data_IF_682674416493
#
_entry.id   IF_682674416493
#
_cell.length_a   1.000
_cell.length_b   1.000
_cell.length_c   1.000
_cell.angle_alpha   90.00
_cell.angle_beta   90.00
_cell.angle_gamma   90.00
#
_symmetry.space_group_name_H-M   'P 1'
#
loop_
_entity.id
_entity.type
_entity.pdbx_description
1 polymer ?
#
# COMPACT_ATOMS: atom_id res chain seq x y z
N UNK A 1 -23.39 13.99 -6.08
CA UNK A 1 -22.19 13.25 -5.79
C UNK A 1 -21.19 13.73 -6.12
N UNK A 2 -19.99 13.64 -5.42
CA UNK A 2 -18.66 13.84 -5.46
C UNK A 2 -17.90 12.80 -6.35
N UNK A 3 -17.09 13.47 -7.50
CA UNK A 3 -16.17 12.62 -7.49
C UNK A 3 -15.24 12.02 -6.74
N UNK A 4 -14.45 10.67 -7.55
CA UNK A 4 -13.45 10.20 -7.18
C UNK A 4 -12.21 10.30 -7.33
N UNK A 5 -11.60 10.94 -6.64
CA UNK A 5 -9.91 10.95 -6.71
C UNK A 5 -9.11 9.51 -6.98
N UNK A 6 -7.88 9.45 -7.73
CA UNK A 6 -6.97 8.61 -7.86
C UNK A 6 -5.68 9.23 -7.43
N UNK A 7 -5.32 8.07 -6.29
CA UNK A 7 -4.09 9.28 -5.29
C UNK A 7 -3.17 8.81 -5.90
N UNK A 8 -1.95 9.36 -5.49
CA UNK A 8 -0.64 9.19 -5.63
C UNK A 8 -0.26 7.55 -4.50
N UNK A 9 1.29 7.37 -4.66
CA UNK A 9 1.53 6.47 -3.99
C UNK A 9 2.99 6.90 -3.34
N UNK A 10 2.92 8.23 -3.19
CA UNK A 10 3.98 8.94 -2.66
C UNK A 10 4.43 8.49 -1.48
N UNK A 11 5.90 8.08 -1.39
CA UNK A 11 6.35 7.40 -0.26
C UNK A 11 7.84 8.67 0.50
N UNK A 12 7.67 9.38 1.57
CA UNK A 12 8.76 10.15 1.58
C UNK A 12 10.22 9.11 1.83
N UNK A 13 9.52 8.57 2.47
CA UNK A 13 11.05 7.59 3.25
C UNK A 13 10.88 6.40 2.61
N UNK A 14 11.12 5.59 1.63
CA UNK A 14 11.72 4.24 1.92
C UNK A 14 13.13 3.62 2.45
N UNK A 15 12.36 2.24 2.83
CA UNK A 15 13.33 1.41 3.60
C UNK A 15 13.78 0.37 2.35
N UNK A 16 15.37 0.76 2.57
CA UNK A 16 15.94 -0.68 2.00
C UNK A 16 17.01 -1.91 2.72
N UNK A 17 16.83 -2.71 2.39
CA UNK A 17 17.77 -3.90 3.46
C UNK A 17 19.03 -4.26 2.19
N UNK A 18 19.60 -4.93 3.51
CA UNK A 18 21.14 -5.03 2.70
C UNK A 18 21.38 -6.53 3.98
N UNK A 19 21.15 -7.27 3.40
CA UNK A 19 22.43 -8.76 4.54
C UNK A 19 23.31 -8.72 3.77
N UNK A 20 24.06 -9.53 4.87
CA UNK A 20 25.58 -10.53 4.63
C UNK A 20 25.51 -11.83 5.61
N UNK A 21 25.53 -12.85 5.16
CA UNK A 21 25.78 -14.28 6.15
C UNK A 21 27.26 -14.09 6.47
N UNK A 22 27.51 -14.94 8.04
CA UNK A 22 28.77 -15.28 8.15
C UNK A 22 28.35 -17.12 8.20
N UNK A 23 29.23 -17.79 7.73
CA UNK A 23 28.98 -19.03 7.52
C UNK A 23 30.04 -19.70 8.47
N UNK A 24 29.14 -20.59 9.51
CA UNK A 24 29.91 -21.58 10.41
C UNK A 24 30.11 -22.92 10.02
N UNK A 25 31.30 -23.32 10.51
CA UNK A 25 31.23 -24.78 10.03
C UNK A 25 30.48 -25.21 11.18
N UNK A 26 30.17 -26.96 11.14
CA UNK A 26 29.58 -28.08 11.95
C UNK A 26 29.99 -27.59 13.38
N UNK A 27 29.07 -27.25 14.45
CA UNK A 27 29.43 -26.83 16.09
C UNK A 27 30.62 -26.18 16.16
N UNK A 28 30.75 -25.37 15.28
CA UNK A 28 31.95 -24.20 15.32
C UNK A 28 30.72 -22.66 15.43
N UNK A 29 31.26 -21.89 16.18
CA UNK A 29 31.18 -20.57 16.12
C UNK A 29 32.40 -19.64 15.90
N UNK A 30 33.79 -19.79 15.76
CA UNK A 30 34.39 -19.04 15.50
C UNK A 30 34.61 -18.16 13.93
N UNK A 31 34.89 -17.30 13.67
CA UNK A 31 34.68 -16.65 12.46
C UNK A 31 36.22 -16.82 11.59
N UNK A 32 35.43 -16.85 10.16
CA UNK A 32 36.64 -17.39 9.50
C UNK A 32 36.80 -15.94 8.66
N UNK A 33 38.35 -16.39 7.95
CA UNK A 33 38.30 -14.82 7.02
C UNK A 33 37.74 -14.77 6.36
N UNK A 34 37.69 -15.81 5.25
CA UNK A 34 37.08 -16.29 4.15
C UNK A 34 35.47 -15.29 4.54
N UNK A 35 34.82 -15.73 5.37
CA UNK A 35 33.70 -15.06 5.36
C UNK A 35 33.99 -13.94 5.68
N UNK A 36 34.24 -13.39 6.82
CA UNK A 36 34.33 -11.83 7.52
C UNK A 36 35.12 -10.67 5.88
N UNK A 37 35.59 -11.91 4.80
CA UNK A 37 36.29 -10.90 4.29
C UNK A 37 35.12 -10.90 2.63
N UNK A 38 34.04 -11.67 2.59
CA UNK A 38 33.11 -12.11 1.82
C UNK A 38 32.74 -10.68 0.51
N UNK A 39 32.36 -10.94 -0.41
CA UNK A 39 31.79 -9.47 -1.12
C UNK A 39 30.77 -9.00 -0.50
N UNK A 40 29.80 -9.92 0.27
CA UNK A 40 28.65 -9.30 0.86
C UNK A 40 28.56 -8.86 2.36
N UNK A 41 29.46 -9.15 2.90
CA UNK A 41 30.43 -8.15 3.92
C UNK A 41 30.91 -6.67 3.58
N UNK A 42 31.65 -7.06 2.48
CA UNK A 42 32.12 -5.53 1.85
C UNK A 42 31.15 -4.57 1.85
N UNK A 43 30.25 -5.49 0.93
CA UNK A 43 29.16 -4.42 0.67
C UNK A 43 27.91 -3.90 1.68
N UNK A 44 28.10 -4.54 2.23
CA UNK A 44 26.79 -4.21 3.73
C UNK A 44 28.11 -3.33 4.48
N UNK A 45 29.49 -3.05 4.46
CA UNK A 45 29.78 -2.32 5.46
C UNK A 45 30.27 -0.83 4.73
N UNK A 46 30.31 -1.26 3.26
CA UNK A 46 30.21 0.16 2.38
C UNK A 46 28.62 0.94 2.15
N UNK A 47 27.77 0.10 2.62
CA UNK A 47 26.30 0.55 2.77
C UNK A 47 26.21 1.03 3.87
N UNK A 48 26.61 0.37 5.08
CA UNK A 48 26.43 1.76 6.93
C UNK A 48 27.37 2.52 6.46
N UNK A 49 28.59 2.88 5.82
CA UNK A 49 29.23 4.08 5.84
C UNK A 49 28.47 4.91 5.17
N UNK A 50 27.74 4.63 3.64
CA UNK A 50 27.16 5.41 2.78
C UNK A 50 26.03 5.85 3.85
N UNK A 51 25.41 5.11 4.31
CA UNK A 51 23.97 5.52 5.42
C UNK A 51 24.45 6.44 6.15
N UNK A 52 26.06 6.41 6.51
CA UNK A 52 26.05 7.28 7.95
C UNK A 52 26.69 8.93 7.49
N UNK A 53 27.32 8.58 6.37
CA UNK A 53 27.81 10.13 5.64
C UNK A 53 26.83 11.19 4.43
N UNK A 54 25.30 9.83 4.11
CA UNK A 54 25.06 10.86 3.15
C UNK A 54 23.52 11.10 4.06
N UNK A 55 23.61 12.74 4.05
CA UNK A 55 21.87 13.40 4.49
C UNK A 55 20.96 12.49 3.79
N UNK A 56 20.44 12.25 2.66
CA UNK A 56 19.48 11.70 2.12
C UNK A 56 19.28 10.31 2.74
N UNK A 57 19.92 9.59 3.55
CA UNK A 57 19.73 7.89 4.12
C UNK A 57 19.94 8.44 5.64
N UNK A 58 19.58 7.07 5.89
CA UNK A 58 19.50 7.15 7.49
C UNK A 58 19.37 6.03 8.10
N UNK A 59 20.61 5.04 8.71
CA UNK A 59 20.57 4.07 9.34
C UNK A 59 19.47 3.77 10.30
N UNK A 60 18.15 3.06 10.15
CA UNK A 60 17.32 2.85 10.95
C UNK A 60 17.20 2.19 11.75
N UNK A 61 17.90 0.64 11.43
CA UNK A 61 18.01 -0.36 12.15
C UNK A 61 19.39 -1.18 11.31
N UNK A 62 20.57 -1.53 12.59
CA UNK A 62 21.44 -2.68 12.12
C UNK A 62 21.23 -3.51 13.55
N UNK A 63 21.47 -5.12 12.62
CA UNK A 63 21.11 -6.19 13.66
C UNK A 63 21.75 -7.20 13.10
N UNK A 64 22.08 -7.96 14.21
CA UNK A 64 23.29 -9.23 14.39
C UNK A 64 22.38 -10.12 14.77
N UNK A 65 21.85 -11.42 13.89
CA UNK A 65 21.01 -12.37 14.15
C UNK A 65 21.95 -13.44 14.34
N UNK A 66 21.90 -14.39 15.08
CA UNK A 66 22.72 -15.80 15.41
C UNK A 66 21.41 -16.66 14.80
N UNK A 67 22.19 -18.11 13.97
CA UNK A 67 21.49 -19.04 13.90
C UNK A 67 21.98 -20.46 13.93
N UNK A 68 21.73 -21.38 14.18
CA UNK A 68 21.58 -23.03 14.66
C UNK A 68 20.90 -23.82 13.34
N UNK A 69 21.45 -24.60 12.44
CA UNK A 69 20.64 -25.59 11.90
C UNK A 69 19.76 -26.52 13.07
N UNK A 70 18.79 -27.28 12.96
CA UNK A 70 17.75 -27.61 13.24
C UNK A 70 18.55 -29.25 13.80
N UNK A 71 19.58 -29.18 13.70
CA UNK A 71 20.60 -30.61 13.75
C UNK A 71 21.06 -30.93 14.90
N UNK A 72 20.12 -31.25 16.37
CA UNK A 72 21.19 -31.29 17.86
C UNK A 72 20.11 -30.81 18.67
N UNK A 73 20.54 -31.24 20.23
CA UNK A 73 19.51 -30.78 20.70
C UNK A 73 19.41 -29.54 20.69
N UNK A 74 18.48 -28.82 21.38
CA UNK A 74 18.32 -27.31 21.56
C UNK A 74 19.32 -27.10 22.83
N UNK A 75 19.69 -27.00 23.98
CA UNK A 75 20.75 -26.72 24.67
C UNK A 75 21.90 -25.93 23.67
N UNK A 76 22.47 -27.10 22.81
CA UNK A 76 23.50 -26.76 21.91
C UNK A 76 23.51 -26.32 21.01
N UNK A 77 22.29 -26.34 20.77
CA UNK A 77 22.03 -25.04 19.87
C UNK A 77 21.94 -23.83 19.91
N UNK A 78 21.03 -23.52 21.40
CA UNK A 78 20.83 -21.98 21.88
C UNK A 78 22.27 -21.92 22.27
N UNK A 79 23.02 -22.71 22.66
CA UNK A 79 24.64 -21.90 22.76
C UNK A 79 25.45 -21.32 21.43
N UNK A 80 24.77 -22.41 20.49
CA UNK A 80 26.19 -21.52 19.32
C UNK A 80 25.19 -20.94 18.69
N UNK A 81 24.01 -20.65 18.37
CA UNK A 81 23.20 -19.18 18.02
C UNK A 81 23.67 -17.64 18.67
N UNK A 82 24.03 -17.92 20.26
CA UNK A 82 23.97 -17.22 20.79
C UNK A 82 25.53 -17.11 20.73
N UNK A 83 26.54 -17.70 20.66
CA UNK A 83 28.22 -17.48 20.45
C UNK A 83 28.61 -16.90 19.22
N UNK A 84 27.67 -17.76 18.15
CA UNK A 84 27.69 -17.36 16.63
C UNK A 84 27.24 -15.45 16.50
N UNK A 85 26.13 -15.19 17.00
CA UNK A 85 25.45 -13.98 17.33
C UNK A 85 26.76 -12.94 18.06
N UNK A 86 27.50 -13.52 19.08
CA UNK A 86 28.55 -12.54 19.71
C UNK A 86 29.73 -12.07 19.25
N UNK A 87 29.79 -13.13 18.81
CA UNK A 87 31.27 -13.21 17.57
C UNK A 87 30.88 -12.42 16.94
N UNK A 88 29.51 -12.42 15.91
CA UNK A 88 29.49 -11.42 14.74
C UNK A 88 29.19 -10.25 15.28
N UNK A 89 28.59 -9.95 16.35
CA UNK A 89 28.18 -8.45 16.68
C UNK A 89 29.90 -8.34 17.07
N UNK A 90 30.46 -8.93 18.34
CA UNK A 90 32.31 -7.88 18.18
C UNK A 90 32.74 -8.08 17.05
N UNK A 91 32.57 -8.42 15.80
CA UNK A 91 33.25 -8.67 14.43
C UNK A 91 33.22 -7.48 14.23
N UNK A 92 31.57 -6.91 13.84
CA UNK A 92 30.84 -5.41 13.26
C UNK A 92 31.07 -4.88 14.24
N UNK A 93 31.36 -4.17 15.56
CA UNK A 93 31.12 -3.44 16.20
C UNK A 93 32.86 -2.98 16.03
N UNK A 94 34.15 -3.90 16.39
CA UNK A 94 35.15 -3.55 15.28
C UNK A 94 35.32 -2.95 14.01
N UNK A 95 34.21 -3.43 13.03
CA UNK A 95 34.56 -2.33 11.49
C UNK A 95 33.90 -0.99 12.05
N UNK A 96 32.67 -0.68 13.03
CA UNK A 96 32.38 0.36 12.90
C UNK A 96 32.86 1.72 13.44
N UNK A 97 33.52 1.23 14.74
CA UNK A 97 34.89 1.51 15.32
C UNK A 97 35.79 2.30 14.46
N UNK A 98 36.76 1.31 13.80
CA UNK A 98 37.66 1.66 12.26
C UNK A 98 36.79 2.79 11.23
N UNK A 99 35.37 2.48 10.98
CA UNK A 99 35.19 3.26 10.38
C UNK A 99 34.03 4.60 11.01
N UNK A 100 34.33 4.64 12.25
CA UNK A 100 33.39 6.09 12.95
C UNK A 100 32.34 5.87 12.87
N UNK A 101 31.83 5.33 12.45
CA UNK A 101 30.41 4.72 12.41
C UNK A 101 29.62 4.89 14.15
N UNK A 102 28.48 5.61 14.22
CA UNK A 102 27.90 5.37 15.49
C UNK A 102 26.54 5.27 15.68
N UNK A 103 26.36 3.73 15.93
CA UNK A 103 24.44 2.78 15.86
C UNK A 103 24.69 2.07 16.51
N UNK A 104 23.56 1.73 17.34
CA UNK A 104 23.45 0.66 18.06
C UNK A 104 23.33 -0.67 17.37
N UNK A 105 24.02 -2.15 17.94
CA UNK A 105 23.35 -2.93 17.09
C UNK A 105 22.37 -4.03 17.75
N UNK A 106 21.19 -3.83 17.30
CA UNK A 106 20.39 -4.97 17.87
C UNK A 106 20.69 -6.32 17.95
N UNK A 107 20.04 -7.52 18.46
CA UNK A 107 20.46 -8.97 18.33
C UNK A 107 19.91 -9.77 18.64
N UNK A 108 19.59 -10.86 17.81
CA UNK A 108 18.62 -11.65 18.23
C UNK A 108 19.42 -13.80 17.80
N UNK A 109 18.50 -14.39 18.52
CA UNK A 109 19.26 -15.47 18.40
C UNK A 109 17.87 -16.97 17.60
N UNK A 110 18.28 -17.54 16.76
CA UNK A 110 17.04 -18.75 16.14
C UNK A 110 18.57 -20.13 17.00
N UNK A 111 17.98 -20.76 17.99
CA UNK A 111 18.14 -22.05 18.49
C UNK A 111 18.39 -23.29 16.88
N UNK A 112 17.03 -23.21 16.71
CA UNK A 112 16.30 -24.04 15.54
C UNK A 112 15.44 -23.38 14.25
N UNK A 113 16.65 -23.26 13.24
CA UNK A 113 16.63 -22.35 12.24
C UNK A 113 15.03 -23.35 11.43
N UNK A 114 14.12 -23.93 11.75
CA UNK A 114 13.25 -24.70 11.13
C UNK A 114 12.27 -23.53 9.84
N UNK A 115 12.48 -22.51 9.85
CA UNK A 115 11.98 -21.42 8.52
C UNK A 115 12.60 -21.01 7.81
N UNK A 116 14.13 -20.87 8.23
CA UNK A 116 15.17 -20.70 7.19
C UNK A 116 15.04 -22.19 6.32
N UNK A 117 14.72 -23.47 7.17
CA UNK A 117 15.27 -25.07 6.52
C UNK A 117 13.73 -25.06 5.61
N UNK A 118 12.84 -24.15 5.88
CA UNK A 118 12.07 -24.65 4.99
C UNK A 118 12.47 -23.91 3.81
N UNK A 119 12.29 -22.50 3.59
CA UNK A 119 12.72 -21.57 2.98
C UNK A 119 14.22 -22.25 2.04
N UNK A 120 14.83 -22.86 2.22
CA UNK A 120 16.36 -23.24 1.66
C UNK A 120 15.70 -24.96 1.20
N UNK A 121 14.83 -25.71 1.49
CA UNK A 121 14.27 -26.75 1.13
C UNK A 121 13.28 -26.44 -0.20
N UNK A 122 12.92 -25.22 -0.39
CA UNK A 122 11.60 -24.99 -0.84
C UNK A 122 12.42 -23.98 -2.40
N UNK A 123 13.88 -23.47 -1.89
CA UNK A 123 14.52 -22.90 -3.31
C UNK A 123 15.08 -24.18 -3.76
N UNK A 124 15.77 -25.63 -3.07
CA UNK A 124 16.57 -26.36 -3.55
C UNK A 124 16.21 -26.90 -4.73
N UNK A 125 16.97 -27.45 -5.25
CA UNK A 125 16.68 -28.98 -6.56
C UNK A 125 16.83 -30.13 -6.42
N UNK A 126 16.12 -30.22 -4.79
CA UNK A 126 16.61 -32.03 -4.40
C UNK A 126 15.27 -32.40 -4.88
N UNK A 127 15.28 -33.73 -5.52
CA UNK A 127 14.44 -34.45 -6.06
C UNK A 127 13.34 -35.15 -5.20
N UNK A 128 13.64 -34.97 -3.36
CA UNK A 128 12.65 -35.59 -2.93
C UNK A 128 12.42 -33.96 -1.62
N UNK A 129 12.22 -33.24 -2.18
CA UNK A 129 12.03 -31.69 -1.37
C UNK A 129 10.49 -32.00 -0.84
N UNK A 130 9.35 -31.90 -1.61
CA UNK A 130 8.06 -32.57 -1.77
C UNK A 130 8.08 -33.20 -0.70
N UNK A 131 9.03 -34.40 -0.41
CA UNK A 131 8.32 -35.19 0.97
C UNK A 131 9.27 -34.21 2.14
N UNK A 132 10.06 -33.93 2.03
CA UNK A 132 10.48 -33.72 3.25
C UNK A 132 9.65 -31.71 3.82
N UNK A 133 9.01 -31.27 2.97
CA UNK A 133 8.15 -30.22 3.15
C UNK A 133 6.92 -30.61 3.87
N UNK A 134 6.38 -31.84 3.47
CA UNK A 134 5.12 -32.34 4.00
C UNK A 134 5.81 -33.22 5.25
N UNK A 135 6.53 -33.40 5.48
CA UNK A 135 7.27 -34.13 7.23
C UNK A 135 6.84 -32.89 7.60
N UNK A 136 7.63 -31.76 7.48
CA UNK A 136 7.39 -30.55 7.84
C UNK A 136 6.46 -29.80 8.15
N UNK A 137 5.41 -29.93 7.41
CA UNK A 137 4.04 -29.42 7.77
C UNK A 137 2.81 -30.57 8.56
N UNK A 138 3.80 -32.22 8.74
CA UNK A 138 2.75 -32.99 9.51
C UNK A 138 3.26 -32.95 10.79
N UNK A 139 4.58 -32.37 11.27
CA UNK A 139 4.91 -32.34 12.81
C UNK A 139 5.13 -30.82 13.20
N UNK A 140 4.25 -30.30 14.38
CA UNK A 140 4.36 -29.21 14.36
C UNK A 140 5.90 -29.14 15.71
N UNK A 141 6.22 -29.99 16.44
CA UNK A 141 7.02 -30.64 17.61
C UNK A 141 8.42 -30.55 17.00
N UNK A 142 9.93 -29.81 17.18
CA UNK A 142 10.83 -29.49 16.87
C UNK A 142 11.37 -30.76 16.76
N UNK A 143 11.36 -31.31 18.01
CA UNK A 143 11.98 -32.69 18.42
C UNK A 143 11.48 -33.71 16.88
N UNK A 144 10.43 -33.92 17.06
CA UNK A 144 9.92 -34.96 16.29
C UNK A 144 9.50 -34.90 14.63
N UNK A 145 9.67 -33.31 14.38
CA UNK A 145 10.51 -32.88 12.87
C UNK A 145 11.94 -33.20 12.67
N UNK A 146 12.95 -32.95 13.64
CA UNK A 146 14.18 -33.54 13.35
C UNK A 146 14.22 -35.16 13.53
N UNK A 147 13.67 -35.79 14.26
CA UNK A 147 13.65 -37.58 14.07
C UNK A 147 12.80 -37.97 12.76
N UNK A 148 11.62 -37.17 12.47
CA UNK A 148 11.11 -37.95 11.04
C UNK A 148 12.19 -37.41 9.71
N UNK A 149 12.84 -36.11 9.57
CA UNK A 149 13.64 -36.39 8.44
C UNK A 149 14.65 -37.06 8.65
N UNK A 150 15.45 -37.20 9.58
CA UNK A 150 16.90 -38.14 9.91
C UNK A 150 16.22 -39.69 9.41
N UNK A 151 14.61 -39.92 9.97
CA UNK A 151 14.57 -41.19 9.48
C UNK A 151 14.15 -41.49 7.95
N UNK A 152 14.65 -40.47 6.75
CA UNK A 152 14.73 -40.81 5.40
C UNK A 152 15.88 -40.77 5.50
N UNK A 153 16.74 -41.48 5.66
CA UNK A 153 17.89 -41.99 5.72
C UNK A 153 18.78 -41.30 4.20
N UNK A 154 17.91 -41.94 3.25
CA UNK A 154 18.50 -41.74 2.03
C UNK A 154 18.63 -39.55 1.26
N UNK A 155 17.51 -39.30 2.16
CA UNK A 155 17.62 -38.00 1.54
C UNK A 155 18.36 -36.92 2.91
N UNK A 156 18.21 -37.43 4.08
CA UNK A 156 19.02 -37.04 5.30
C UNK A 156 20.81 -36.43 4.81
N UNK A 157 20.92 -37.24 3.67
CA UNK A 157 22.43 -37.09 3.68
C UNK A 157 22.78 -35.65 2.86
N UNK A 158 21.89 -36.08 1.56
CA UNK A 158 21.83 -34.63 1.12
C UNK A 158 21.17 -33.62 2.13
N UNK A 159 20.65 -33.44 2.25
CA UNK A 159 20.04 -32.55 3.58
C UNK A 159 21.33 -31.95 4.00
N UNK A 160 21.82 -33.08 5.22
CA UNK A 160 23.28 -32.70 5.67
C UNK A 160 24.36 -32.04 5.02
N UNK A 161 24.36 -32.20 3.71
CA UNK A 161 25.62 -32.08 2.76
C UNK A 161 25.30 -30.36 2.23
N UNK A 162 23.70 -30.02 2.17
CA UNK A 162 23.31 -28.87 0.88
C UNK A 162 22.80 -27.80 1.97
N UNK A 163 21.38 -28.59 2.58
CA UNK A 163 20.87 -27.50 3.82
C UNK A 163 21.54 -26.98 4.39
N UNK A 164 21.90 -27.66 5.39
CA UNK A 164 21.79 -27.63 6.87
C UNK A 164 23.58 -26.40 6.91
N UNK A 165 23.99 -26.69 6.08
CA UNK A 165 24.95 -25.85 6.03
C UNK A 165 24.76 -24.09 6.16
N UNK A 166 24.13 -24.12 5.09
CA UNK A 166 23.55 -22.38 4.94
C UNK A 166 22.76 -22.04 6.04
N UNK A 167 22.21 -23.13 6.91
CA UNK A 167 21.87 -22.59 8.17
C UNK A 167 22.40 -22.22 9.47
N UNK A 168 23.99 -22.74 9.60
CA UNK A 168 25.06 -22.38 10.21
C UNK A 168 25.49 -20.72 9.74
N UNK A 169 24.59 -20.42 10.42
CA UNK A 169 24.80 -18.67 10.21
C UNK A 169 24.84 -17.54 11.22
N UNK A 170 25.96 -16.39 10.88
CA UNK A 170 25.26 -15.37 11.34
C UNK A 170 24.57 -13.88 10.33
N UNK A 171 23.62 -13.71 10.39
CA UNK A 171 23.48 -12.64 9.60
C UNK A 171 23.42 -11.45 9.62
N UNK A 172 23.64 -10.34 9.40
CA UNK A 172 23.77 -9.03 9.43
C UNK A 172 23.06 -8.59 8.96
N UNK A 173 21.75 -7.61 9.12
CA UNK A 173 20.80 -6.93 8.21
C UNK A 173 21.46 -5.28 8.57
N UNK A 174 21.37 -4.75 7.59
CA UNK A 174 21.19 -3.21 7.71
C UNK A 174 19.75 -2.61 6.83
N UNK A 175 19.32 -1.96 7.27
CA UNK A 175 18.10 -1.08 7.46
C UNK A 175 18.26 0.38 7.05
N UNK A 176 17.97 0.71 5.70
CA UNK A 176 18.75 2.27 5.84
C UNK A 176 17.26 3.11 5.18
N UNK A 177 16.92 3.84 5.71
CA UNK A 177 15.98 4.91 5.23
C UNK A 177 16.41 6.18 4.14
N UNK A 178 15.62 5.95 3.13
CA UNK A 178 16.02 7.20 2.32
C UNK A 178 15.15 7.73 1.85
N UNK A 179 15.41 9.06 2.59
CA UNK A 179 14.73 10.46 2.43
C UNK A 179 14.82 11.06 1.08
N UNK A 180 13.54 11.13 0.67
CA UNK A 180 12.80 11.32 -0.16
C UNK A 180 12.82 12.95 -0.60
N UNK A 181 13.27 13.77 -1.92
CA UNK A 181 12.56 14.81 -1.82
C UNK A 181 11.58 15.63 -0.58
N UNK A 182 12.42 17.07 -0.35
CA UNK A 182 10.48 17.71 1.02
C UNK A 182 10.11 17.93 -0.23
N UNK A 183 9.38 18.51 0.55
CA UNK A 183 7.82 19.55 -0.28
C UNK A 183 8.20 20.72 -1.11
N UNK A 184 8.86 21.59 -0.39
CA UNK A 184 9.46 22.68 -0.96
C UNK A 184 10.42 22.28 -2.31
N UNK A 185 10.98 21.35 -2.48
CA UNK A 185 11.81 20.90 -3.72
C UNK A 185 10.84 20.56 -4.33
N UNK A 186 10.05 19.37 -4.10
CA UNK A 186 9.11 19.07 -5.13
C UNK A 186 8.32 20.06 -5.71
N UNK A 187 7.48 20.84 -5.10
CA UNK A 187 7.05 22.65 -5.32
C UNK A 187 7.91 23.23 -6.61
N UNK A 188 8.81 23.20 -6.06
CA UNK A 188 9.95 23.96 -7.21
C UNK A 188 10.32 23.13 -8.49
N UNK A 189 10.62 22.10 -8.55
CA UNK A 189 10.73 21.07 -9.55
C UNK A 189 9.35 20.94 -10.38
N UNK A 190 8.15 20.90 -9.55
CA UNK A 190 7.18 20.50 -10.43
C UNK A 190 6.92 22.02 -11.46
N UNK A 191 7.45 22.76 -10.85
CA UNK A 191 7.27 24.24 -11.47
C UNK A 191 8.23 24.46 -12.26
N UNK A 192 9.44 24.05 -12.12
CA UNK A 192 10.67 24.86 -13.20
C UNK A 192 11.23 23.53 -13.91
N UNK A 193 11.32 22.52 -13.69
CA UNK A 193 12.27 21.26 -14.00
C UNK A 193 11.56 19.83 -13.13
N UNK A 194 10.01 19.50 -13.73
CA UNK A 194 9.25 18.36 -13.71
C UNK A 194 9.74 16.98 -14.06
N UNK A 195 10.91 17.29 -14.95
CA UNK A 195 11.43 15.66 -15.68
C UNK A 195 12.29 15.41 -14.63
N UNK A 196 13.02 15.96 -13.06
CA UNK A 196 13.53 15.30 -12.22
C UNK A 196 12.51 14.82 -11.23
N UNK A 197 11.27 14.70 -11.25
CA UNK A 197 10.12 14.06 -10.30
C UNK A 197 9.57 12.81 -11.05
N UNK A 198 10.04 11.64 -10.65
CA UNK A 198 9.11 10.86 -11.18
C UNK A 198 7.57 10.69 -10.60
N UNK A 199 6.18 10.01 -11.35
CA UNK A 199 5.34 9.91 -11.40
C UNK A 199 4.73 10.23 -10.16
N UNK A 200 4.80 9.35 -8.82
CA UNK A 200 4.34 9.49 -7.96
C UNK A 200 4.82 11.01 -6.98
N UNK A 201 5.65 11.64 -7.34
CA UNK A 201 6.08 12.60 -6.99
C UNK A 201 5.54 13.97 -7.56
N UNK A 202 5.08 13.58 -9.01
CA UNK A 202 4.66 14.41 -9.54
C UNK A 202 3.09 14.65 -9.36
N UNK A 203 2.40 13.05 -8.99
CA UNK A 203 1.24 13.07 -8.58
C UNK A 203 1.08 13.71 -7.12
N UNK A 204 1.82 13.54 -6.21
CA UNK A 204 2.00 14.37 -4.92
C UNK A 204 2.15 15.77 -5.10
N UNK A 205 2.88 16.73 -6.16
CA UNK A 205 2.77 17.86 -6.34
C UNK A 205 1.45 18.49 -6.50
N UNK A 206 0.28 18.04 -6.78
CA UNK A 206 -0.83 18.72 -6.84
C UNK A 206 -0.85 18.42 -5.60
N UNK A 207 -1.07 17.88 -4.79
CA UNK A 207 -1.82 18.01 -3.53
C UNK A 207 -1.23 18.83 -2.70
N UNK A 208 0.04 19.52 -3.14
CA UNK A 208 0.55 20.48 -2.06
C UNK A 208 0.35 22.19 -2.53
N UNK A 209 -1.01 22.19 -3.51
CA UNK A 209 -1.58 23.66 -3.64
C UNK A 209 -2.99 23.36 -3.44
N UNK A 210 -3.92 24.03 -3.40
CA UNK A 210 -5.40 24.56 -3.62
C UNK A 210 -5.51 25.11 -4.86
N UNK A 211 -4.94 25.46 -5.46
CA UNK A 211 -5.16 26.32 -6.92
C UNK A 211 -5.50 25.15 -7.95
N UNK A 212 -6.88 24.74 -8.39
CA UNK A 212 -7.20 24.18 -9.33
C UNK A 212 -6.42 24.52 -10.69
N UNK A 213 -6.02 25.58 -10.96
CA UNK A 213 -5.10 25.90 -12.62
C UNK A 213 -3.97 25.17 -12.52
N UNK A 214 -3.46 25.42 -11.44
CA UNK A 214 -1.95 25.23 -10.61
C UNK A 214 -1.82 23.28 -10.69
N UNK A 215 -2.89 22.69 -10.12
CA UNK A 215 -3.57 21.35 -10.24
C UNK A 215 -3.15 20.83 -11.40
N UNK A 216 -4.22 21.52 -12.59
CA UNK A 216 -4.66 20.98 -13.88
C UNK A 216 -3.08 21.02 -14.78
N UNK A 217 -2.37 21.78 -14.52
CA UNK A 217 -1.36 22.44 -15.30
C UNK A 217 -0.41 20.78 -14.74
N UNK A 218 -0.25 20.64 -13.08
CA UNK A 218 0.54 19.48 -12.79
C UNK A 218 0.27 18.15 -13.52
N UNK A 219 -0.99 18.16 -13.70
CA UNK A 219 -1.49 16.43 -13.90
C UNK A 219 -1.52 16.47 -15.76
N UNK A 220 -1.19 18.12 -16.04
CA UNK A 220 -0.76 17.59 -17.42
C UNK A 220 0.76 17.24 -18.11
N UNK A 221 1.46 17.80 -17.00
CA UNK A 221 3.03 17.23 -16.97
C UNK A 221 2.93 15.91 -16.39
N UNK A 222 2.22 15.67 -15.94
CA UNK A 222 1.92 13.78 -15.65
C UNK A 222 1.34 13.09 -16.68
N UNK A 223 0.62 13.57 -17.39
CA UNK A 223 0.31 12.82 -18.43
C UNK A 223 0.93 13.15 -19.62
N UNK A 224 1.60 13.95 -20.02
CA UNK A 224 2.68 14.07 -21.02
C UNK A 224 4.13 13.18 -20.79
N UNK A 225 4.31 13.55 -19.94
CA UNK A 225 5.61 12.68 -18.96
C UNK A 225 5.37 11.02 -19.23
N UNK A 226 4.10 10.71 -18.46
CA UNK A 226 3.96 9.18 -18.22
C UNK A 226 2.85 8.79 -18.51
N UNK A 227 1.89 9.47 -19.33
CA UNK A 227 0.61 8.66 -19.64
C UNK A 227 -0.07 7.87 -18.65
N UNK A 228 0.03 8.45 -17.23
CA UNK A 228 -0.73 7.90 -16.52
C UNK A 228 -2.05 8.50 -16.49
N UNK A 229 -3.05 7.27 -16.27
CA UNK A 229 -4.64 7.39 -16.01
C UNK A 229 -4.87 8.55 -15.31
N UNK A 230 -4.33 8.19 -14.00
CA UNK A 230 -4.55 8.73 -12.81
C UNK A 230 -4.51 10.99 -13.06
N UNK A 231 -3.91 11.11 -13.79
CA UNK A 231 -3.73 12.55 -14.00
C UNK A 231 -5.32 13.16 -15.03
N UNK A 232 -5.34 11.71 -15.67
CA UNK A 232 -6.66 12.33 -16.83
C UNK A 232 -7.71 12.13 -15.65
N UNK A 233 -7.61 11.05 -14.53
CA UNK A 233 -8.91 11.41 -13.90
C UNK A 233 -9.30 12.52 -13.15
N UNK A 234 -7.89 12.67 -12.79
CA UNK A 234 -8.17 13.47 -11.25
C UNK A 234 -8.57 15.36 -12.05
N UNK A 235 -7.70 15.31 -12.95
CA UNK A 235 -8.31 16.52 -14.37
C UNK A 235 -9.90 16.35 -14.73
N UNK A 236 -9.88 15.15 -14.56
CA UNK A 236 -11.66 14.97 -14.75
C UNK A 236 -12.62 15.49 -13.64
N UNK A 237 -11.89 15.67 -12.45
CA UNK A 237 -12.73 15.19 -11.11
C UNK A 237 -12.65 16.87 -10.99
N UNK A 238 -11.60 17.71 -11.34
CA UNK A 238 -11.61 19.31 -10.77
C UNK A 238 -12.65 19.96 -12.11
N UNK A 239 -12.86 19.40 -13.68
CA UNK A 239 -13.68 19.87 -14.19
C UNK A 239 -15.47 19.91 -13.85
N UNK A 240 -15.37 18.34 -13.66
CA UNK A 240 -16.61 18.00 -13.09
C UNK A 240 -17.01 18.85 -11.66
N UNK A 241 -16.18 19.03 -10.95
CA UNK A 241 -16.25 20.09 -9.86
C UNK A 241 -16.99 21.12 -9.88
N UNK A 242 -16.15 21.52 -11.67
CA UNK A 242 -16.48 23.39 -11.67
C UNK A 242 -17.89 23.22 -12.56
N UNK A 243 -18.42 22.10 -12.69
CA UNK A 243 -19.52 21.95 -13.59
C UNK A 243 -19.06 21.76 -15.34
N UNK A 244 -17.32 22.12 -15.75
CA UNK A 244 -17.44 21.57 -16.90
C UNK A 244 -17.66 20.09 -17.05
N UNK A 245 -18.48 19.63 -17.88
CA UNK A 245 -19.34 17.93 -18.06
C UNK A 245 -18.49 18.05 -18.96
N UNK A 246 -18.24 18.66 -20.19
CA UNK A 246 -17.62 18.50 -21.60
C UNK A 246 -16.32 18.29 -21.33
N UNK A 247 -15.70 18.83 -20.62
CA UNK A 247 -13.64 18.60 -20.58
C UNK A 247 -13.72 17.51 -19.41
N UNK A 248 -14.53 17.50 -18.27
CA UNK A 248 -14.83 16.42 -17.44
C UNK A 248 -14.54 15.21 -17.94
N UNK A 249 -15.78 14.69 -19.32
CA UNK A 249 -16.05 13.43 -19.85
C UNK A 249 -15.09 13.22 -20.74
N UNK A 250 -14.49 14.36 -21.71
CA UNK A 250 -13.12 14.18 -22.14
C UNK A 250 -12.14 13.63 -21.57
N UNK A 251 -11.68 14.11 -20.72
CA UNK A 251 -10.48 13.70 -19.70
C UNK A 251 -10.81 12.50 -18.75
N UNK A 252 -11.99 11.70 -18.57
CA UNK A 252 -12.32 10.58 -18.21
C UNK A 252 -12.36 9.87 -19.57
N UNK A 253 -12.39 9.84 -20.59
CA UNK A 253 -12.72 9.48 -21.34
C UNK A 253 -10.80 8.83 -22.16
N UNK A 254 -9.94 9.71 -21.82
CA UNK A 254 -8.95 9.58 -22.18
C UNK A 254 -8.49 8.57 -20.61
N UNK A 255 -8.57 8.52 -19.43
CA UNK A 255 -8.45 7.76 -18.42
C UNK A 255 -8.85 6.34 -18.62
N UNK A 256 -9.99 6.36 -19.34
CA UNK A 256 -10.95 4.79 -19.69
C UNK A 256 -9.78 3.84 -20.76
N UNK A 257 -9.26 5.01 -22.19
CA UNK A 257 -8.90 4.12 -22.46
C UNK A 257 -7.46 3.60 -22.17
N UNK A 258 -6.87 3.86 -20.73
CA UNK A 258 -5.43 3.62 -21.10
C UNK A 258 -5.79 2.19 -19.19
N UNK A 259 -7.28 3.03 -18.44
CA UNK A 259 -7.12 1.93 -17.36
C UNK A 259 -9.23 1.71 -17.58
N UNK A 260 -9.31 0.87 -18.92
CA UNK A 260 -10.84 0.77 -18.41
C UNK A 260 -11.42 0.09 -17.65
N UNK A 261 -11.12 -0.91 -16.79
CA UNK A 261 -11.68 -1.76 -15.82
C UNK A 261 -11.22 -0.61 -14.49
N UNK A 262 -10.59 0.59 -14.14
CA UNK A 262 -10.90 0.85 -12.80
C UNK A 262 -12.04 1.71 -12.06
N UNK A 263 -11.84 1.03 -11.26
CA UNK A 263 -13.65 1.55 -10.38
C UNK A 263 -13.91 2.97 -10.10
N UNK A 264 -12.37 3.63 -9.70
CA UNK A 264 -12.59 5.43 -9.09
C UNK A 264 -12.93 6.02 -11.15
N UNK A 265 -12.42 5.80 -11.97
CA UNK A 265 -12.63 6.30 -13.49
C UNK A 265 -14.01 5.88 -13.77
N UNK A 266 -13.99 4.71 -13.32
CA UNK A 266 -15.31 4.35 -14.29
C UNK A 266 -16.72 4.77 -13.81
N UNK A 267 -16.90 5.25 -12.19
CA UNK A 267 -17.36 5.92 -11.22
C UNK A 267 -17.67 6.96 -11.56
N UNK A 268 -16.22 7.65 -12.13
CA UNK A 268 -16.17 9.04 -12.23
C UNK A 268 -16.61 9.16 -13.80
N UNK A 269 -16.65 8.60 -14.78
CA UNK A 269 -17.41 8.27 -16.08
C UNK A 269 -18.83 8.47 -15.91
N UNK A 270 -19.49 7.74 -15.21
CA UNK A 270 -21.08 7.40 -14.80
C UNK A 270 -21.37 8.59 -14.20
N UNK A 271 -20.25 9.48 -13.24
CA UNK A 271 -21.33 10.74 -12.99
C UNK A 271 -21.63 11.38 -13.89
N UNK A 272 -20.45 11.98 -14.66
CA UNK A 272 -20.73 12.59 -16.11
C UNK A 272 -21.84 12.57 -16.68
N UNK A 273 -21.64 11.13 -17.56
CA UNK A 273 -22.76 10.71 -18.30
C UNK A 273 -24.24 11.11 -17.73
N UNK A 274 -24.86 11.07 -16.10
CA UNK A 274 -25.83 11.57 -15.46
C UNK A 274 -25.81 13.17 -15.69
N UNK A 275 -24.70 13.48 -15.93
CA UNK A 275 -24.77 14.88 -15.75
C UNK A 275 -25.38 15.50 -17.34
N UNK A 276 -25.05 14.76 -18.44
CA UNK A 276 -25.08 14.54 -19.21
C UNK A 276 -26.67 14.09 -19.68
N UNK A 277 -27.40 13.56 -18.86
CA UNK A 277 -28.50 12.73 -18.96
C UNK A 277 -27.85 11.48 -20.02
N UNK A 278 -27.47 11.35 -20.33
CA UNK A 278 -27.06 10.01 -20.79
C UNK A 278 -27.12 9.16 -20.40
N UNK A 279 -28.09 7.93 -19.38
CA UNK A 279 -28.88 7.52 -18.46
C UNK A 279 -27.68 5.79 -19.06
N UNK A 280 -27.79 5.86 -20.18
CA UNK A 280 -27.26 4.25 -21.12
C UNK A 280 -25.58 4.48 -20.50
N UNK A 281 -24.80 5.24 -20.89
CA UNK A 281 -23.52 5.07 -20.85
C UNK A 281 -23.64 5.28 -19.08
N UNK A 282 -23.97 6.12 -18.52
CA UNK A 282 -23.69 5.72 -17.01
C UNK A 282 -24.36 4.59 -15.90
N UNK A 283 -25.26 3.63 -16.75
CA UNK A 283 -25.64 2.18 -16.53
C UNK A 283 -24.34 1.43 -16.63
N UNK A 284 -24.09 1.97 -17.54
CA UNK A 284 -22.43 0.40 -18.24
C UNK A 284 -21.24 1.35 -17.71
N UNK A 285 -21.04 2.46 -17.32
CA UNK A 285 -20.15 2.69 -16.36
C UNK A 285 -19.94 2.61 -14.76
N UNK A 286 -21.43 2.80 -14.35
CA UNK A 286 -21.80 2.85 -12.86
C UNK A 286 -21.76 0.96 -12.64
N UNK A 287 -22.02 0.55 -13.31
CA UNK A 287 -21.69 -1.40 -13.37
C UNK A 287 -20.49 -1.82 -13.76
N UNK A 288 -19.33 -1.27 -13.76
CA UNK A 288 -18.13 -1.25 -13.54
C UNK A 288 -17.35 -0.38 -12.62
N UNK A 289 -18.06 0.47 -12.02
CA UNK A 289 -17.45 0.64 -10.68
C UNK A 289 -17.42 0.29 -9.30
N UNK A 290 -17.40 -1.16 -9.10
CA UNK A 290 -17.39 -1.82 -7.67
C UNK A 290 -15.97 -1.67 -7.31
N UNK A 291 -15.99 -1.49 -5.94
CA UNK A 291 -14.56 -1.05 -5.21
C UNK A 291 -14.24 0.23 -5.51
N UNK A 292 -14.86 1.21 -5.99
CA UNK A 292 -14.58 2.67 -6.20
C UNK A 292 -14.16 3.05 -4.72
N UNK A 293 -13.66 4.26 -4.72
CA UNK A 293 -13.46 4.95 -3.35
C UNK A 293 -14.77 6.20 -3.10
N UNK A 294 -15.54 6.12 -4.63
CA UNK A 294 -16.58 7.05 -4.41
C UNK A 294 -17.57 6.57 -3.72
N UNK A 295 -18.69 7.37 -3.39
CA UNK A 295 -20.07 6.44 -3.11
C UNK A 295 -21.17 6.28 -4.20
N UNK A 296 -20.28 5.05 -4.34
CA UNK A 296 -21.26 4.04 -5.53
C UNK A 296 -23.12 4.08 -4.78
N UNK A 297 -23.16 3.72 -3.88
CA UNK A 297 -24.84 3.58 -3.38
C UNK A 297 -25.48 4.84 -3.57
N UNK A 298 -24.76 6.15 -3.55
CA UNK A 298 -25.13 7.34 -3.99
C UNK A 298 -25.45 7.58 -5.29
N UNK A 299 -24.91 7.22 -5.80
CA UNK A 299 -24.57 7.65 -7.26
C UNK A 299 -25.94 6.63 -8.27
N UNK A 300 -25.67 4.90 -7.24
CA UNK A 300 -27.24 4.41 -8.13
C UNK A 300 -28.29 4.92 -7.91
N UNK A 301 -28.16 5.09 -6.70
CA UNK A 301 -29.64 5.51 -6.07
C UNK A 301 -30.16 7.17 -7.15
N UNK A 302 -29.55 7.98 -7.31
CA UNK A 302 -29.41 9.16 -8.30
C UNK A 302 -29.77 8.67 -9.66
N UNK A 303 -28.95 7.51 -9.97
CA UNK A 303 -29.30 7.18 -11.42
C UNK A 303 -30.49 6.62 -11.74
N UNK A 304 -31.36 5.55 -10.96
CA UNK A 304 -32.61 4.55 -10.68
C UNK A 304 -33.72 6.16 -10.11
N UNK A 305 -32.96 7.06 -9.49
CA UNK A 305 -33.86 8.07 -9.63
C UNK A 305 -34.52 9.18 -10.86
N UNK A 306 -33.49 8.93 -11.56
CA UNK A 306 -33.13 9.44 -12.81
C UNK A 306 -33.99 8.64 -14.07
N UNK A 307 -34.11 7.91 -13.74
CA UNK A 307 -34.37 6.55 -14.53
C UNK A 307 -35.99 6.53 -13.98
N UNK A 308 -36.81 7.13 -13.02
CA UNK A 308 -38.34 6.72 -12.81
C UNK A 308 -38.60 5.60 -11.33
N UNK A 309 -37.25 4.66 -11.53
CA UNK A 309 -37.02 3.95 -10.80
C UNK A 309 -37.19 4.14 -9.31
N UNK A 310 -38.04 4.82 -8.73
CA UNK A 310 -37.87 5.32 -7.27
C UNK A 310 -38.05 3.91 -6.18
N UNK A 311 -38.16 2.96 -6.69
CA UNK A 311 -38.06 1.55 -5.97
C UNK A 311 -36.41 0.83 -5.56
N UNK A 312 -36.06 0.77 -6.97
CA UNK A 312 -34.69 0.63 -7.05
C UNK A 312 -34.31 1.71 -6.78
N UNK A 313 -33.81 2.90 -6.70
CA UNK A 313 -33.40 3.80 -6.28
C UNK A 313 -33.52 4.20 -4.63
N UNK A 314 -34.66 3.75 -3.60
CA UNK A 314 -34.79 3.69 -2.39
C UNK A 314 -33.80 2.47 -1.92
N UNK A 315 -33.70 1.54 -2.80
CA UNK A 315 -32.97 0.37 -2.53
C UNK A 315 -31.35 0.74 -2.30
N UNK A 316 -31.19 1.34 -3.39
CA UNK A 316 -29.67 2.25 -3.99
C UNK A 316 -29.41 2.48 -3.16
N UNK A 317 -29.89 3.60 -2.26
CA UNK A 317 -29.06 4.64 -1.23
C UNK A 317 -29.34 3.89 0.15
N UNK A 318 -29.77 3.06 0.27
CA UNK A 318 -29.87 2.08 1.92
C UNK A 318 -30.34 3.63 2.54
N UNK A 319 -29.38 3.44 3.76
CA UNK A 319 -29.38 4.37 4.56
C UNK A 319 -28.49 5.74 4.18
N UNK A 320 -28.10 6.00 3.14
CA UNK A 320 -27.60 6.92 2.94
C UNK A 320 -28.24 8.93 2.74
N UNK A 321 -27.71 9.44 3.78
CA UNK A 321 -28.12 10.60 3.55
C UNK A 321 -27.31 11.59 2.85
N UNK A 322 -28.25 12.02 1.83
CA UNK A 322 -27.51 13.15 1.06
C UNK A 322 -28.88 13.53 0.48
N UNK A 323 -28.28 15.37 -0.34
CA UNK A 323 -29.70 15.95 -1.17
C UNK A 323 -30.58 15.46 -2.00
N UNK A 324 -29.35 14.59 -2.84
CA UNK A 324 -30.07 13.16 -3.61
C UNK A 324 -31.11 11.98 -3.46
N UNK A 325 -30.89 11.63 -2.27
CA UNK A 325 -31.51 10.51 -1.45
C UNK A 325 -33.00 11.75 -1.10
N UNK A 326 -32.90 12.29 -0.42
CA UNK A 326 -34.21 13.03 0.13
C UNK A 326 -35.18 13.60 -1.51
N UNK A 327 -34.05 13.89 -2.36
CA UNK A 327 -35.27 14.32 -3.34
C UNK A 327 -36.08 13.21 -3.95
N UNK A 328 -35.36 11.97 -3.93
CA UNK A 328 -35.85 10.71 -4.41
C UNK A 328 -36.96 10.47 -3.54
N UNK A 329 -36.85 10.72 -1.72
CA UNK A 329 -37.97 10.26 -1.53
C UNK A 329 -39.01 11.78 -1.41
N UNK A 330 -38.74 12.59 -1.36
CA UNK A 330 -39.86 13.75 -2.12
C UNK A 330 -40.32 13.64 -3.39
N UNK A 331 -39.96 13.10 -4.57
CA UNK A 331 -40.63 12.33 -5.69
C UNK A 331 -41.60 11.67 -5.48
N UNK A 332 -41.35 10.46 -4.28
CA UNK A 332 -42.01 9.42 -3.64
C UNK A 332 -42.74 9.75 -2.81
N UNK A 333 -43.21 11.09 -2.55
CA UNK A 333 -44.22 11.47 -1.55
C UNK A 333 -43.77 11.16 0.20
N UNK A 334 -42.81 10.42 0.59
CA UNK A 334 -41.98 10.46 1.81
C UNK A 334 -41.16 11.07 2.79
N UNK A 335 -42.24 12.40 2.83
CA UNK A 335 -41.71 13.39 3.25
C UNK A 335 -41.32 13.38 4.79
N UNK A 336 -42.05 11.99 5.10
CA UNK A 336 -41.56 12.13 7.00
C UNK A 336 -39.70 11.62 6.75
N UNK A 337 -39.72 10.35 6.11
CA UNK A 337 -37.69 9.69 5.23
C UNK A 337 -37.43 10.94 5.05
N UNK A 338 -37.75 11.61 3.82
CA UNK A 338 -37.22 13.20 3.45
C UNK A 338 -36.74 14.22 4.40
N UNK A 339 -37.49 14.43 5.33
CA UNK A 339 -37.11 14.92 6.37
C UNK A 339 -36.24 14.50 7.44
N UNK A 340 -36.42 13.16 7.90
CA UNK A 340 -34.91 12.55 8.10
C UNK A 340 -33.82 12.29 7.54
N UNK A 341 -33.94 12.12 6.59
CA UNK A 341 -32.41 12.34 5.79
C UNK A 341 -31.72 13.82 5.64
N UNK A 342 -32.53 14.68 5.42
CA UNK A 342 -31.99 15.79 5.25
C UNK A 342 -31.59 16.36 6.29
N UNK A 343 -32.06 16.66 7.89
CA UNK A 343 -31.92 16.32 9.25
C UNK A 343 -30.29 15.59 9.29
N UNK A 344 -29.89 14.62 8.70
CA UNK A 344 -28.41 13.93 8.81
C UNK A 344 -27.43 14.18 7.25
N UNK A 345 -27.60 15.31 6.82
CA UNK A 345 -26.85 15.50 5.88
C UNK A 345 -25.79 15.89 6.22
N UNK A 346 -24.77 15.46 6.46
CA UNK A 346 -23.09 15.93 6.92
C UNK A 346 -22.59 17.10 6.80
N UNK A 347 -23.07 17.70 5.17
CA UNK A 347 -22.43 19.15 4.73
C UNK A 347 -23.44 20.05 4.75
N UNK A 348 -24.27 20.04 4.99
CA UNK A 348 -25.47 20.64 4.49
C UNK A 348 -25.56 22.18 4.11
N UNK A 349 -25.95 22.11 3.12
CA UNK A 349 -26.03 24.01 2.33
C UNK A 349 -27.09 24.33 1.45
N UNK A 350 -27.35 25.30 1.21
CA UNK A 350 -28.45 25.92 0.15
C UNK A 350 -29.17 24.94 -0.31
N UNK A 351 -28.76 23.99 -1.09
CA UNK A 351 -30.01 22.94 -1.60
C UNK A 351 -30.59 22.31 -0.66
N UNK A 352 -30.01 21.43 0.57
CA UNK A 352 -30.71 21.20 1.71
C UNK A 352 -31.11 21.86 2.54
N UNK A 353 -31.08 23.17 2.85
CA UNK A 353 -31.98 24.10 2.85
C UNK A 353 -33.30 24.49 1.85
N UNK A 354 -32.89 24.52 0.97
CA UNK A 354 -34.55 24.35 0.07
C UNK A 354 -35.44 23.20 -0.12
N UNK A 355 -34.57 22.16 -0.29
CA UNK A 355 -35.16 21.08 0.13
C UNK A 355 -35.82 21.14 1.13
N UNK A 356 -35.35 21.08 2.90
CA UNK A 356 -36.66 21.14 3.74
C UNK A 356 -37.53 22.22 3.79
N UNK A 357 -37.03 23.18 3.42
CA UNK A 357 -38.67 23.91 2.74
C UNK A 357 -39.45 23.20 2.11
N UNK A 358 -39.14 22.88 0.70
CA UNK A 358 -39.99 22.12 -0.11
C UNK A 358 -40.82 21.11 1.17
N UNK A 359 -40.08 20.12 1.72
CA UNK A 359 -40.63 18.82 2.84
C UNK A 359 -41.55 19.99 3.08
N UNK A 360 -41.41 20.90 4.02
CA UNK A 360 -41.94 22.21 5.19
C UNK A 360 -43.59 22.50 4.52
N UNK A 361 -43.19 22.85 3.19
CA UNK A 361 -44.48 23.34 2.34
C UNK A 361 -45.20 22.17 1.97
N UNK A 362 -44.87 21.49 1.60
CA UNK A 362 -45.85 19.64 1.93
C UNK A 362 -46.69 19.29 2.75
N UNK A 363 -46.18 19.38 3.64
CA UNK A 363 -46.33 18.98 4.81
C UNK A 363 -47.14 20.03 6.00
N UNK A 364 -47.54 21.58 5.20
CA UNK A 364 -48.31 22.19 5.66
C UNK A 364 -47.91 22.95 7.00
N UNK A 365 -46.55 22.86 7.03
CA UNK A 365 -45.71 23.67 7.87
C UNK A 365 -45.05 24.93 7.93
N UNK A 366 -45.40 25.68 7.63
CA UNK A 366 -45.74 27.09 7.68
C UNK A 366 -44.36 27.81 8.47
N UNK A 367 -43.96 27.82 9.56
CA UNK A 367 -43.00 28.28 10.50
C UNK A 367 -41.27 27.34 9.98
N UNK A 368 -41.24 26.15 9.31
CA UNK A 368 -40.47 25.67 9.13
C UNK A 368 -40.00 26.06 7.39
N UNK A 369 -41.37 26.41 6.95
CA UNK A 369 -41.11 27.39 5.68
C UNK A 369 -40.47 28.47 4.95
N UNK A 370 -40.93 29.45 6.19
CA UNK A 370 -39.88 30.45 6.37
C UNK A 370 -38.72 30.66 7.03
N UNK A 371 -38.46 29.77 8.02
CA UNK A 371 -37.18 28.83 8.57
C UNK A 371 -35.78 28.89 7.73
N UNK A 372 -36.35 28.36 6.67
CA UNK A 372 -35.00 27.66 5.78
C UNK A 372 -35.23 28.15 4.27
N UNK A 373 -35.70 29.60 4.03
CA UNK A 373 -35.59 30.41 2.99
C UNK A 373 -34.62 31.11 3.09
#
# INVERSE_FOLDING_TARGET
>A
NKAAITPDKFQRVIQEMQEADIKFLIQQSNLRNSETGSQEMKDLRAAIKEADSNEKKAINKLEVSGYASPEGGLDLNTKLATDRQKNAQKFLQKQLKKDKVKTDIASEITAEDWAGFQAAMENSNMQDKDLVLRVLGMYSDPEERETQIKNLSSVYKTIAEEILPELRRSRLILTTDLIGKSDDEIKELAKNDPAQLNVEELLYAATLTNDNAEKIAIYQKVASQFGDYRAYNNMGMIYFEQGNIAEARRAYGKALEIAPNNADVNYNAGLAAMADNDLKKAEEYLGKAAGTQGNLSAAMGTFYTMKGDYKAAKSAYGNVATNNAAVQQILNEDYAAARQTLANVKEPNATTAYLTAVVAARTNDRDAVYSNM
#
